data_IF_541055905055
#
_entry.id   IF_541055905055
#
_cell.length_a   1.000
_cell.length_b   1.000
_cell.length_c   1.000
_cell.angle_alpha   90.00
_cell.angle_beta   90.00
_cell.angle_gamma   90.00
#
_symmetry.space_group_name_H-M   'P 1'
#
loop_
_entity.id
_entity.type
_entity.pdbx_description
1 polymer ?
#
# COMPACT_ATOMS: atom_id res chain seq x y z
N UNK A 1 15.51 1.07 -3.99
CA UNK A 1 14.40 0.83 -2.84
C UNK A 1 12.81 0.57 -3.90
N UNK A 2 12.32 -0.51 -3.18
CA UNK A 2 11.05 -1.46 -3.95
C UNK A 2 10.30 -0.49 -2.98
N UNK A 3 8.85 -1.02 -3.85
CA UNK A 3 7.44 0.01 -3.87
C UNK A 3 6.42 -0.87 -3.65
N UNK A 4 5.39 -1.10 -2.82
CA UNK A 4 4.20 -2.31 -2.47
C UNK A 4 2.92 -1.34 -2.74
N UNK A 5 2.39 -1.26 -3.53
CA UNK A 5 0.95 -0.76 -3.15
C UNK A 5 -0.12 -1.75 -3.46
N UNK A 6 -1.05 -1.14 -2.48
CA UNK A 6 -2.79 -1.53 -1.92
C UNK A 6 -3.82 -0.50 -2.07
N UNK A 7 -4.73 -0.76 -2.24
CA UNK A 7 -5.78 0.04 -1.99
C UNK A 7 -7.05 0.09 -0.98
N UNK A 8 -7.47 0.97 -0.15
CA UNK A 8 -8.22 0.95 0.84
C UNK A 8 -9.72 1.42 0.96
N UNK A 9 -10.69 1.30 0.72
CA UNK A 9 -11.78 1.73 1.03
C UNK A 9 -12.81 1.98 1.85
N UNK A 10 -12.41 3.19 2.91
CA UNK A 10 -13.65 3.32 3.88
C UNK A 10 -14.23 4.64 4.08
N UNK A 11 -13.81 5.65 4.51
CA UNK A 11 -14.60 7.11 4.43
C UNK A 11 -14.16 7.52 3.36
N UNK A 12 -13.35 6.84 2.39
CA UNK A 12 -12.72 7.85 1.07
C UNK A 12 -11.98 7.00 0.47
N UNK A 13 -11.24 7.29 -0.76
CA UNK A 13 -10.42 6.41 -1.41
C UNK A 13 -9.48 6.93 -1.11
N UNK A 14 -8.13 5.84 -0.80
CA UNK A 14 -6.92 5.70 -0.72
C UNK A 14 -6.25 4.51 -1.09
N UNK A 15 -5.08 5.20 -1.64
CA UNK A 15 -3.72 3.83 -2.20
C UNK A 15 -2.37 4.32 -1.06
N UNK A 16 -1.72 2.68 -0.90
CA UNK A 16 -0.86 3.24 -0.02
C UNK A 16 0.24 2.71 -0.61
N UNK A 17 1.41 3.69 -0.59
CA UNK A 17 2.57 2.50 -1.13
C UNK A 17 3.42 2.44 -0.09
N UNK A 18 3.70 1.23 0.18
CA UNK A 18 4.64 1.00 1.44
C UNK A 18 6.15 1.10 0.27
N UNK A 19 7.30 1.78 1.02
CA UNK A 19 8.61 1.54 0.56
C UNK A 19 9.42 0.94 1.78
N UNK A 20 10.50 0.00 0.98
CA UNK A 20 11.68 -0.88 1.50
C UNK A 20 12.80 -0.76 1.44
N UNK A 21 13.91 -0.75 1.64
CA UNK A 21 15.16 -0.69 1.41
C UNK A 21 15.37 -1.82 0.32
N UNK A 22 16.06 -1.87 -0.83
CA UNK A 22 16.16 -3.29 -1.34
C UNK A 22 17.16 -4.42 -0.71
N UNK A 23 18.19 -4.21 0.09
CA UNK A 23 18.63 -5.07 0.71
C UNK A 23 18.04 -5.80 1.92
N UNK A 24 16.58 -5.28 2.17
CA UNK A 24 15.74 -5.01 3.54
C UNK A 24 14.87 -6.23 2.97
N UNK A 25 14.30 -6.56 1.59
CA UNK A 25 13.15 -6.75 1.55
C UNK A 25 12.97 -8.41 1.79
N UNK A 26 13.52 -8.94 1.17
CA UNK A 26 13.71 -10.62 1.88
C UNK A 26 13.65 -10.96 3.18
N UNK A 27 14.26 -10.34 4.20
CA UNK A 27 14.05 -10.33 5.53
C UNK A 27 13.09 -9.31 5.92
N UNK A 28 12.31 -8.68 5.76
CA UNK A 28 11.44 -8.00 6.15
C UNK A 28 10.03 -8.85 5.55
N UNK A 29 10.06 -9.63 4.23
CA UNK A 29 8.67 -10.63 3.77
C UNK A 29 8.60 -12.13 4.71
N UNK A 30 10.17 -12.13 5.26
CA UNK A 30 9.67 -12.92 6.22
C UNK A 30 9.13 -12.96 7.66
N UNK A 31 9.40 -11.30 7.72
CA UNK A 31 8.64 -10.99 8.86
C UNK A 31 7.60 -10.77 9.17
N UNK A 32 6.98 -10.22 7.79
CA UNK A 32 5.61 -9.94 7.65
C UNK A 32 5.03 -11.71 7.61
N UNK A 33 4.80 -12.67 6.69
CA UNK A 33 4.88 -13.69 6.92
C UNK A 33 4.39 -14.46 8.14
N UNK A 34 5.73 -14.07 8.77
CA UNK A 34 5.64 -14.95 10.37
C UNK A 34 4.28 -14.26 11.15
N UNK A 35 3.73 -13.04 10.52
CA UNK A 35 2.41 -12.30 11.37
C UNK A 35 1.24 -13.26 11.07
N UNK A 36 0.82 -13.84 9.74
CA UNK A 36 0.43 -14.39 8.97
C UNK A 36 -0.23 -15.43 10.19
N UNK A 37 -2.11 -15.16 10.47
CA UNK A 37 -2.95 -16.16 11.08
C UNK A 37 -2.19 -17.15 11.11
N UNK A 38 -2.42 -18.50 11.92
CA UNK A 38 -2.47 -19.94 11.52
C UNK A 38 -3.64 -20.14 10.62
N UNK A 39 -3.22 -20.94 9.27
CA UNK A 39 -4.62 -21.31 8.63
C UNK A 39 -4.98 -20.39 7.51
N UNK A 40 -4.83 -18.81 7.54
CA UNK A 40 -5.02 -17.96 6.71
C UNK A 40 -3.74 -18.11 5.54
N UNK A 41 -5.04 -18.09 4.43
CA UNK A 41 -3.55 -17.65 2.85
C UNK A 41 -2.93 -16.60 2.51
N UNK A 42 -3.29 -15.43 3.67
CA UNK A 42 -3.15 -14.01 3.46
C UNK A 42 -3.58 -13.22 4.17
N UNK A 43 -2.93 -11.94 4.99
CA UNK A 43 -3.11 -10.97 5.63
C UNK A 43 -4.56 -10.19 5.11
N UNK A 44 -5.31 -9.83 5.45
CA UNK A 44 -6.53 -8.96 4.73
C UNK A 44 -6.96 -8.08 6.29
N UNK A 45 -6.72 -6.64 6.60
CA UNK A 45 -7.41 -6.03 7.63
C UNK A 45 -9.09 -6.76 8.13
N UNK A 46 -9.99 -6.25 7.07
CA UNK A 46 -11.23 -6.68 6.61
C UNK A 46 -11.47 -7.97 7.48
N UNK A 47 -10.52 -9.08 7.35
CA UNK A 47 -11.19 -10.24 7.99
C UNK A 47 -10.31 -10.71 9.12
N UNK A 48 -9.41 -9.52 9.43
CA UNK A 48 -8.82 -9.77 10.78
C UNK A 48 -9.45 -9.42 12.14
N UNK A 49 -9.60 -10.16 13.34
CA UNK A 49 -10.48 -9.76 14.40
C UNK A 49 -10.11 -8.81 14.79
N UNK A 50 -11.45 -7.79 15.60
CA UNK A 50 -11.08 -7.02 16.47
C UNK A 50 -10.06 -6.86 17.50
N UNK A 51 -10.15 -8.00 17.90
CA UNK A 51 -8.96 -8.53 19.26
C UNK A 51 -7.91 -8.33 18.56
N UNK A 52 -7.54 -9.11 17.44
CA UNK A 52 -6.23 -9.17 16.67
C UNK A 52 -5.67 -8.29 16.00
N UNK A 53 -6.74 -7.24 15.58
CA UNK A 53 -5.75 -6.29 14.35
C UNK A 53 -4.97 -5.43 15.08
N UNK A 54 -5.13 -4.82 17.18
CA UNK A 54 -4.32 -4.14 18.31
C UNK A 54 -3.09 -4.83 17.39
N UNK A 55 -2.82 -5.87 18.00
CA UNK A 55 -1.73 -6.72 18.02
C UNK A 55 -0.56 -6.54 16.84
N UNK A 56 -1.70 -7.02 15.58
CA UNK A 56 -0.70 -6.91 14.47
C UNK A 56 -0.17 -5.34 13.87
N UNK A 57 -1.64 -4.61 14.03
CA UNK A 57 -0.68 -2.98 13.90
C UNK A 57 0.52 -2.69 14.66
N UNK A 58 0.21 -3.15 16.08
CA UNK A 58 1.79 -2.74 16.87
C UNK A 58 2.78 -3.68 16.02
N UNK A 59 3.00 -4.87 16.00
CA UNK A 59 4.31 -5.94 15.42
C UNK A 59 4.15 -4.86 14.09
N UNK A 60 3.71 -4.32 12.95
CA UNK A 60 3.97 -3.75 11.82
C UNK A 60 4.56 -2.88 12.10
N UNK A 61 4.56 -1.53 12.65
CA UNK A 61 4.80 -0.12 13.22
C UNK A 61 6.06 -0.22 13.28
N UNK A 62 6.81 -1.29 14.02
CA UNK A 62 8.13 -1.54 14.54
C UNK A 62 9.30 -1.92 13.44
N UNK A 63 8.03 -2.62 12.11
CA UNK A 63 9.39 -3.32 10.90
C UNK A 63 9.46 -1.77 10.62
N UNK A 64 10.53 -1.69 10.01
CA UNK A 64 10.88 -0.43 8.59
C UNK A 64 10.67 -0.54 7.66
N UNK A 65 9.45 -0.14 7.60
CA UNK A 65 8.79 0.16 6.25
C UNK A 65 8.22 1.45 6.35
N UNK A 66 8.60 2.54 4.91
CA UNK A 66 7.84 4.07 5.00
C UNK A 66 6.88 3.41 4.42
N UNK A 67 5.56 4.51 4.46
CA UNK A 67 4.48 4.34 3.66
C UNK A 67 4.11 6.13 3.46
N UNK A 68 3.68 5.68 2.26
CA UNK A 68 3.40 7.39 1.19
C UNK A 68 1.60 7.04 0.93
N UNK A 69 0.53 7.69 1.90
CA UNK A 69 -0.46 7.58 1.69
C UNK A 69 -1.10 8.75 0.96
N UNK A 70 -1.58 8.47 -0.34
CA UNK A 70 -2.28 9.01 -1.33
C UNK A 70 -4.24 9.10 -1.02
N UNK A 71 -4.76 9.86 -0.73
CA UNK A 71 -5.90 10.47 -0.04
C UNK A 71 -7.26 10.75 -1.02
N UNK A 72 -7.79 10.77 -1.78
CA UNK A 72 -9.13 11.56 -1.95
C UNK A 72 -9.68 11.61 -1.46
N UNK A 73 -10.52 12.76 -0.71
CA UNK A 73 -11.42 12.38 0.47
C UNK A 73 -12.97 11.98 -0.64
N UNK A 74 -14.05 11.30 0.64
CA UNK A 74 -15.00 10.80 -0.10
C UNK A 74 -15.73 12.24 -0.76
N UNK A 75 -15.80 12.11 -1.92
CA UNK A 75 -17.12 12.85 -2.36
C UNK A 75 -18.06 11.98 -4.05
N UNK A 76 -18.22 12.68 -4.63
CA UNK A 76 -19.03 12.06 -5.63
C UNK A 76 -18.12 11.81 -7.30
N UNK A 77 -17.06 11.63 -6.74
CA UNK A 77 -15.87 10.42 -7.55
C UNK A 77 -16.09 9.32 -7.71
N UNK A 78 -16.32 8.94 -8.98
CA UNK A 78 -16.87 7.51 -9.27
C UNK A 78 -15.18 6.61 -9.02
N UNK A 79 -14.90 5.57 -8.21
CA UNK A 79 -14.21 4.92 -7.91
C UNK A 79 -13.01 4.29 -9.01
N UNK A 80 -13.22 4.73 -9.75
CA UNK A 80 -12.10 4.20 -11.33
C UNK A 80 -11.32 5.51 -11.02
N UNK A 81 -11.98 6.63 -11.73
CA UNK A 81 -11.15 8.02 -11.25
C UNK A 81 -10.55 8.92 -9.97
N UNK A 82 -10.89 7.96 -8.33
CA UNK A 82 -10.20 8.03 -7.53
C UNK A 82 -8.80 7.22 -7.76
N UNK A 83 -8.89 5.96 -8.13
CA UNK A 83 -7.69 4.87 -8.04
C UNK A 83 -6.67 5.30 -9.18
N UNK A 84 -7.30 6.46 -10.20
CA UNK A 84 -6.46 6.62 -11.76
C UNK A 84 -5.85 8.04 -11.10
N UNK A 85 -6.51 9.01 -9.91
CA UNK A 85 -6.01 10.04 -9.63
C UNK A 85 -5.08 9.41 -8.27
N UNK A 86 -5.34 8.90 -7.67
CA UNK A 86 -4.13 8.07 -6.74
C UNK A 86 -3.07 7.46 -7.20
N UNK A 87 -3.27 6.38 -8.26
CA UNK A 87 -2.04 5.51 -8.77
C UNK A 87 -1.21 6.71 -9.69
N UNK A 88 -1.83 7.44 -10.39
CA UNK A 88 -0.79 8.45 -10.86
C UNK A 88 -0.19 9.73 -10.43
N UNK A 89 -0.52 9.75 -9.44
CA UNK A 89 -0.03 10.67 -8.09
C UNK A 89 1.06 10.03 -7.20
N UNK A 90 0.77 8.53 -6.96
CA UNK A 90 1.90 7.92 -6.44
C UNK A 90 3.09 7.41 -7.07
N UNK A 91 2.42 7.16 -8.50
CA UNK A 91 3.57 6.71 -9.14
C UNK A 91 4.42 7.76 -9.52
N UNK A 92 4.14 8.75 -9.78
CA UNK A 92 4.77 10.55 -10.03
C UNK A 92 6.02 10.41 -8.55
N UNK A 93 5.39 10.52 -7.82
CA UNK A 93 5.96 10.68 -6.23
C UNK A 93 6.89 9.73 -6.33
N UNK A 94 6.75 8.61 -6.48
CA UNK A 94 7.71 7.13 -6.28
C UNK A 94 9.00 7.60 -7.31
N UNK A 95 8.92 8.11 -8.49
CA UNK A 95 9.68 8.35 -9.60
C UNK A 95 10.46 9.32 -9.18
N UNK A 96 10.26 10.31 -8.30
CA UNK A 96 11.09 11.33 -7.61
C UNK A 96 12.24 10.49 -6.47
N UNK A 97 11.78 9.40 -6.43
CA UNK A 97 12.37 8.85 -4.84
C UNK A 97 13.34 7.57 -5.99
N UNK A 98 14.40 7.01 -5.37
CA UNK A 98 15.62 5.99 -5.91
C UNK A 98 14.63 4.49 -5.62
N UNK A 99 13.48 4.95 -6.09
CA UNK A 99 12.66 2.98 -6.20
C UNK A 99 12.42 2.44 -7.41
N UNK A 100 13.44 1.69 -7.71
CA UNK A 100 13.60 0.77 -8.55
C UNK A 100 12.57 -0.52 -9.12
N UNK A 101 11.48 -0.42 -8.30
CA UNK A 101 10.65 -1.76 -8.49
C UNK A 101 9.45 -1.50 -7.87
N UNK A 102 8.40 -1.48 -8.62
CA UNK A 102 7.03 -1.32 -7.71
C UNK A 102 5.84 -2.63 -7.70
N UNK A 103 5.61 -3.15 -6.71
CA UNK A 103 4.58 -4.21 -7.16
C UNK A 103 3.21 -3.45 -6.89
N UNK A 104 1.76 -4.17 -7.73
CA UNK A 104 0.87 -3.65 -7.47
C UNK A 104 -0.20 -4.68 -7.02
N UNK A 105 -1.14 -4.97 -6.23
CA UNK A 105 -1.82 -5.40 -5.76
C UNK A 105 -2.87 -5.56 -7.29
N UNK A 106 -3.00 -6.91 -8.07
CA UNK A 106 -3.92 -6.95 -8.87
C UNK A 106 -5.51 -6.56 -8.49
N UNK A 107 -6.17 -6.29 -9.08
CA UNK A 107 -7.75 -5.66 -8.71
C UNK A 107 -8.51 -6.65 -10.25
N UNK A 108 -8.12 -7.18 -11.44
CA UNK A 108 -8.75 -6.91 -12.22
C UNK A 108 -8.77 -5.59 -13.22
N UNK A 109 -8.12 -4.70 -12.81
CA UNK A 109 -8.00 -3.24 -13.45
C UNK A 109 -6.41 -2.83 -13.67
N UNK A 110 -5.95 -3.64 -14.08
CA UNK A 110 -4.75 -4.05 -14.70
C UNK A 110 -4.16 -3.31 -15.71
N UNK A 111 -4.94 -3.45 -16.54
CA UNK A 111 -5.00 -2.90 -18.03
C UNK A 111 -5.20 -1.21 -18.22
N UNK A 112 -5.82 -0.98 -17.22
CA UNK A 112 -6.35 0.29 -16.92
C UNK A 112 -5.08 0.89 -15.95
N UNK A 113 -5.02 0.51 -15.38
CA UNK A 113 -3.68 0.80 -14.43
C UNK A 113 -2.64 1.03 -15.15
N UNK A 114 -2.58 -0.16 -15.63
CA UNK A 114 -1.17 -0.20 -16.72
C UNK A 114 -1.25 1.61 -18.20
N UNK A 115 -2.12 1.90 -18.10
CA UNK A 115 -2.71 2.90 -19.26
C UNK A 115 -2.48 4.30 -18.18
N UNK A 116 -2.81 3.97 -17.13
CA UNK A 116 -2.63 5.12 -16.30
C UNK A 116 -1.10 5.97 -15.77
N UNK A 117 -0.36 4.66 -15.45
CA UNK A 117 1.03 4.33 -14.90
C UNK A 117 1.66 5.00 -16.24
N UNK A 118 1.27 4.72 -17.27
CA UNK A 118 2.06 4.93 -19.08
C UNK A 118 1.78 6.71 -18.82
N UNK A 119 0.28 7.22 -18.67
CA UNK A 119 -0.06 8.50 -18.52
C UNK A 119 0.89 9.04 -17.87
N UNK A 120 1.19 9.01 -16.63
CA UNK A 120 1.18 9.35 -15.81
C UNK A 120 2.90 9.39 -15.84
N UNK A 121 4.08 8.57 -16.18
CA UNK A 121 5.06 8.59 -16.19
C UNK A 121 6.04 8.59 -17.71
N UNK A 122 5.04 8.29 -18.86
CA UNK A 122 5.70 8.43 -20.38
C UNK A 122 5.91 6.40 -20.51
N UNK A 123 6.59 6.63 -21.89
CA UNK A 123 7.82 5.59 -22.41
C UNK A 123 8.89 4.97 -21.61
N UNK A 124 9.09 6.13 -20.77
CA UNK A 124 10.65 5.24 -19.80
C UNK A 124 10.84 5.71 -17.94
N UNK A 125 9.62 4.84 -17.44
CA UNK A 125 9.49 4.92 -16.36
C UNK A 125 10.65 4.31 -15.45
N UNK A 126 10.66 5.15 -14.85
CA UNK A 126 12.48 5.40 -13.97
C UNK A 126 12.54 4.13 -12.93
N UNK A 127 11.14 2.92 -13.00
CA UNK A 127 11.41 1.67 -12.22
C UNK A 127 10.47 0.54 -13.40
N UNK A 128 11.18 -0.50 -13.11
CA UNK A 128 10.19 -1.78 -13.35
C UNK A 128 8.36 -1.88 -12.56
N UNK A 129 7.89 -1.79 -12.70
CA UNK A 129 6.13 -2.00 -12.39
C UNK A 129 5.68 -3.28 -12.91
N UNK A 130 5.15 -4.40 -11.63
CA UNK A 130 4.66 -5.37 -11.83
C UNK A 130 3.29 -5.64 -11.27
N UNK A 131 1.79 -6.00 -11.68
CA UNK A 131 0.69 -6.31 -11.04
C UNK A 131 0.93 -8.10 -10.09
N UNK A 132 0.74 -8.24 -9.14
CA UNK A 132 1.28 -8.95 -8.40
C UNK A 132 0.00 -9.45 -7.53
N UNK A 133 -0.20 -10.81 -7.57
CA UNK A 133 -1.09 -11.38 -6.96
C UNK A 133 -0.74 -11.05 -5.38
N UNK A 134 -2.26 -10.86 -4.79
CA UNK A 134 -2.57 -10.68 -3.17
C UNK A 134 -1.68 -11.73 -2.14
N UNK A 135 -0.99 -12.42 -2.56
CA UNK A 135 -0.04 -13.69 -1.91
C UNK A 135 1.29 -12.89 -1.43
N UNK A 136 1.68 -11.83 -2.35
CA UNK A 136 2.65 -11.62 -2.06
C UNK A 136 2.98 -11.34 -0.50
N UNK A 137 4.01 -11.43 1.05
CA UNK A 137 3.35 -10.79 2.06
C UNK A 137 3.79 -9.30 2.34
N UNK A 138 4.65 -8.59 1.20
CA UNK A 138 5.06 -7.41 1.57
C UNK A 138 3.71 -6.75 0.74
N UNK A 139 2.84 -7.07 0.10
CA UNK A 139 1.45 -6.23 -0.16
C UNK A 139 0.60 -6.15 0.37
N UNK A 140 0.64 -6.87 1.47
CA UNK A 140 -0.23 -6.88 3.21
C UNK A 140 -0.20 -5.58 4.01
N UNK A 141 1.44 -5.24 3.96
CA UNK A 141 1.56 -4.27 4.63
C UNK A 141 0.95 -2.57 4.01
N UNK A 142 0.66 -2.65 2.98
CA UNK A 142 -0.22 -1.31 2.40
C UNK A 142 -1.73 -1.23 2.88
N UNK A 143 -2.46 -2.69 2.97
CA UNK A 143 -3.62 -2.48 3.90
C UNK A 143 -3.37 -2.42 4.94
N UNK A 144 -2.50 -3.20 5.86
CA UNK A 144 -2.50 -2.45 7.30
C UNK A 144 -2.15 -1.48 7.55
N UNK A 145 -1.15 -0.78 6.76
CA UNK A 145 -1.27 0.72 7.07
C UNK A 145 -2.18 1.67 6.52
N UNK A 146 -3.16 1.31 5.46
CA UNK A 146 -4.11 2.24 4.82
C UNK A 146 -5.53 2.07 6.23
N UNK A 147 -5.18 0.67 6.42
CA UNK A 147 -6.89 0.15 7.34
C UNK A 147 -6.25 1.15 8.65
N UNK A 148 -4.56 0.97 9.46
CA UNK A 148 -4.68 1.48 10.51
C UNK A 148 -5.17 2.76 10.45
N UNK A 149 -4.75 3.74 9.58
CA UNK A 149 -4.73 5.00 9.12
C UNK A 149 -6.29 5.49 8.97
N UNK A 150 -7.00 4.62 8.29
CA UNK A 150 -8.58 4.63 8.07
C UNK A 150 -9.25 4.13 9.48
N UNK A 151 -8.91 3.61 10.26
CA UNK A 151 -9.68 3.30 11.63
C UNK A 151 -9.64 4.65 12.15
N UNK A 152 -8.16 5.49 12.45
CA UNK A 152 -7.73 6.27 13.50
C UNK A 152 -8.01 6.29 14.21
N UNK A 153 -8.15 7.02 15.50
CA UNK A 153 -7.60 6.92 16.88
C UNK A 153 -6.14 5.82 17.49
N UNK A 154 -6.29 4.92 18.04
CA UNK A 154 -5.22 4.72 18.63
C UNK A 154 -4.43 3.43 17.26
N UNK A 155 -5.42 3.19 16.73
CA UNK A 155 -4.75 2.62 15.69
C UNK A 155 -3.69 3.43 14.57
N UNK A 156 -3.94 4.66 14.33
CA UNK A 156 -3.31 5.86 13.61
C UNK A 156 -2.48 6.35 14.23
N UNK A 157 -2.59 6.39 15.80
CA UNK A 157 -1.16 6.67 16.65
C UNK A 157 0.02 5.46 16.72
N UNK A 158 -0.11 3.88 16.82
CA UNK A 158 0.58 3.62 16.26
C UNK A 158 1.39 3.28 15.42
N UNK A 159 0.84 3.66 14.04
CA UNK A 159 1.73 3.73 12.79
C UNK A 159 2.18 5.09 12.47
N UNK A 160 1.61 6.41 13.05
CA UNK A 160 1.78 7.60 11.84
C UNK A 160 2.80 7.62 12.07
N UNK A 161 4.52 7.30 12.58
CA UNK A 161 5.47 7.48 12.24
C UNK A 161 5.96 7.02 11.24
N UNK A 162 5.42 5.93 10.58
CA UNK A 162 5.58 5.68 9.45
C UNK A 162 4.90 6.02 7.85
N UNK A 163 3.97 7.02 8.16
CA UNK A 163 3.14 7.28 7.12
C UNK A 163 3.34 8.86 6.99
N UNK A 164 3.30 8.69 5.42
CA UNK A 164 3.52 10.60 5.17
C UNK A 164 2.07 10.09 4.03
N UNK A 165 1.08 11.19 4.33
CA UNK A 165 0.04 11.76 3.54
C UNK A 165 -0.14 12.97 2.74
N UNK A 166 -0.95 12.62 1.34
CA UNK A 166 -0.62 13.36 0.10
C UNK A 166 -2.39 13.28 0.26
N UNK A 167 -3.16 14.70 0.46
CA UNK A 167 -3.96 14.83 0.02
C UNK A 167 -4.26 15.83 -1.27
N UNK A 168 -5.13 14.46 -2.11
CA UNK A 168 -5.41 14.56 -3.64
C UNK A 168 -7.05 15.70 -3.97
#
# INVERSE_FOLDING_TARGET
MHAFIDESKRDGYMLCAVTVAGGDVAALRKQVEALRPRGSARIHMKSVSKKDAPKLVTEVSKLDAASRLYVVKSGKMPERSARDLTLGAAVRDLATLAVSRVLIESCNQDREDNRTIRDALGADAPFVYHHASPSDPLLWLPDIHAWAWGRGGQMRAKIAHRIEVFML
#
